data_IF_503382970345
#
_entry.id   IF_503382970345
#
_cell.length_a   1.000
_cell.length_b   1.000
_cell.length_c   1.000
_cell.angle_alpha   90.00
_cell.angle_beta   90.00
_cell.angle_gamma   90.00
#
_symmetry.space_group_name_H-M   'P 1'
#
loop_
_entity.id
_entity.type
_entity.pdbx_description
1 polymer ?
#
# COMPACT_ATOMS: atom_id res chain seq x y z
N UNK A 1 54.90 31.65 -36.31
CA UNK A 1 56.49 31.85 -35.81
C UNK A 1 56.98 30.92 -34.59
N UNK A 2 57.77 29.98 -34.94
CA UNK A 2 58.75 29.56 -34.30
C UNK A 2 57.90 28.30 -32.77
N UNK A 3 58.12 27.21 -32.84
CA UNK A 3 58.58 26.55 -32.10
C UNK A 3 60.47 26.62 -31.94
N UNK A 4 60.91 25.57 -31.67
CA UNK A 4 60.79 24.38 -30.88
C UNK A 4 61.99 24.44 -29.17
N UNK A 5 62.42 23.41 -28.37
CA UNK A 5 62.46 22.21 -28.57
C UNK A 5 63.00 21.31 -27.56
N UNK A 6 62.53 19.88 -27.80
CA UNK A 6 63.01 18.57 -26.97
C UNK A 6 64.74 19.29 -26.26
N UNK A 7 64.87 18.91 -25.12
CA UNK A 7 66.03 17.66 -24.57
C UNK A 7 66.05 16.62 -23.30
N UNK A 8 65.75 15.29 -23.58
CA UNK A 8 66.07 14.84 -22.82
C UNK A 8 67.57 14.17 -23.37
N UNK A 9 68.12 13.77 -21.85
CA UNK A 9 69.37 12.90 -21.22
C UNK A 9 69.48 12.47 -19.66
N UNK A 10 69.67 11.50 -19.40
CA UNK A 10 69.87 9.97 -19.66
C UNK A 10 71.29 9.95 -18.15
N UNK A 11 70.61 9.12 -17.39
CA UNK A 11 71.82 8.44 -16.66
C UNK A 11 72.95 8.86 -15.67
N UNK A 12 73.47 8.64 -14.94
CA UNK A 12 74.25 7.45 -14.60
C UNK A 12 74.68 7.58 -13.02
N UNK A 13 75.07 6.00 -12.62
CA UNK A 13 74.96 5.33 -11.49
C UNK A 13 76.13 5.66 -11.03
N UNK A 14 76.70 5.54 -9.60
CA UNK A 14 77.80 4.44 -8.90
C UNK A 14 77.80 4.98 -7.60
N UNK A 15 77.89 3.54 -6.80
CA UNK A 15 78.36 2.77 -5.59
C UNK A 15 79.11 3.98 -4.83
N UNK A 16 78.91 3.69 -3.62
CA UNK A 16 79.54 2.51 -2.70
C UNK A 16 79.55 3.05 -0.73
N UNK A 17 79.22 1.89 -0.04
CA UNK A 17 80.10 1.81 1.06
C UNK A 17 79.37 2.06 2.08
N UNK A 18 78.94 1.26 2.82
CA UNK A 18 79.20 0.34 4.12
C UNK A 18 79.13 1.43 5.71
N UNK A 19 78.60 1.03 6.50
CA UNK A 19 78.74 0.47 7.85
C UNK A 19 77.57 0.80 8.80
N UNK A 20 77.58 0.11 9.28
CA UNK A 20 77.12 -0.85 10.94
C UNK A 20 75.80 -0.64 11.39
N UNK A 21 75.05 -1.49 11.37
CA UNK A 21 74.05 -1.98 12.73
C UNK A 21 73.89 -0.89 14.02
N UNK A 22 72.02 -0.69 13.76
CA UNK A 22 71.29 -0.89 15.01
C UNK A 22 70.07 -1.73 15.11
N UNK A 23 70.23 -2.91 15.50
CA UNK A 23 68.85 -3.47 15.96
C UNK A 23 67.77 -3.00 16.71
N UNK A 24 66.77 -2.25 16.07
CA UNK A 24 65.61 -2.79 16.78
C UNK A 24 64.23 -3.66 16.46
N UNK A 25 64.29 -4.05 16.78
CA UNK A 25 62.95 -4.65 16.00
C UNK A 25 61.99 -4.20 16.59
N UNK A 26 61.14 -3.79 15.86
CA UNK A 26 59.97 -3.40 15.86
C UNK A 26 59.02 -4.29 15.56
N UNK A 27 58.31 -4.89 16.17
CA UNK A 27 56.69 -6.02 15.92
C UNK A 27 56.39 -5.45 14.86
N UNK A 28 56.29 -5.91 13.76
CA UNK A 28 55.48 -6.11 12.64
C UNK A 28 53.92 -6.20 13.11
N UNK A 29 52.91 -5.16 13.69
CA UNK A 29 52.42 -5.58 13.72
C UNK A 29 51.21 -6.25 12.27
N UNK A 30 51.07 -7.40 13.02
CA UNK A 30 49.83 -8.46 12.73
C UNK A 30 48.36 -7.50 12.02
N UNK A 31 48.33 -7.02 10.84
CA UNK A 31 47.07 -6.58 10.29
C UNK A 31 46.43 -7.84 10.96
N UNK A 32 45.53 -7.74 11.36
CA UNK A 32 44.56 -8.45 11.86
C UNK A 32 43.92 -9.04 10.00
N UNK A 33 43.92 -10.70 10.05
CA UNK A 33 43.39 -10.81 8.56
C UNK A 33 41.73 -10.33 9.16
N UNK A 34 41.16 -9.68 8.53
CA UNK A 34 39.84 -9.85 8.29
C UNK A 34 39.23 -11.21 8.16
N UNK A 35 38.25 -11.24 8.60
CA UNK A 35 37.55 -12.84 8.25
C UNK A 35 36.99 -12.86 7.33
N UNK A 36 37.91 -14.18 6.40
CA UNK A 36 37.76 -14.01 4.43
C UNK A 36 36.40 -15.41 4.93
N UNK A 37 35.29 -14.63 4.69
CA UNK A 37 34.33 -16.09 4.83
C UNK A 37 34.30 -16.29 3.38
N UNK A 38 34.34 -17.63 3.44
CA UNK A 38 34.39 -18.67 1.98
C UNK A 38 33.03 -18.74 1.38
N UNK A 39 32.34 -18.24 0.57
CA UNK A 39 31.27 -18.41 -0.33
C UNK A 39 31.32 -19.97 -0.95
N UNK A 40 29.98 -20.42 -0.99
CA UNK A 40 30.23 -21.96 -1.41
C UNK A 40 30.43 -21.54 -2.69
N UNK A 41 29.29 -20.48 -3.58
CA UNK A 41 29.20 -20.30 -5.10
C UNK A 41 30.39 -19.41 -5.31
N UNK A 42 31.70 -19.37 -4.69
CA UNK A 42 32.39 -17.96 -5.03
C UNK A 42 31.67 -16.56 -5.03
N UNK A 43 30.46 -16.47 -4.80
CA UNK A 43 29.76 -15.19 -4.56
C UNK A 43 29.06 -14.94 -3.20
N UNK A 44 29.54 -14.03 -2.26
CA UNK A 44 28.54 -14.37 -0.95
C UNK A 44 27.14 -13.67 -1.69
N UNK A 45 26.54 -15.08 -1.07
CA UNK A 45 24.93 -15.02 -0.86
C UNK A 45 24.35 -14.55 0.15
N UNK A 46 24.61 -14.83 1.56
CA UNK A 46 24.24 -14.45 2.52
C UNK A 46 25.58 -12.97 3.31
N UNK A 47 24.60 -12.05 3.17
CA UNK A 47 24.71 -10.77 3.78
C UNK A 47 24.81 -10.42 5.29
N UNK A 48 25.89 -10.09 6.17
CA UNK A 48 26.25 -9.97 7.34
C UNK A 48 25.37 -9.03 8.16
N UNK A 49 25.18 -8.81 9.68
CA UNK A 49 24.64 -8.06 9.98
C UNK A 49 25.41 -6.74 9.64
N UNK A 50 26.45 -6.52 9.62
CA UNK A 50 27.23 -5.37 9.38
C UNK A 50 26.98 -4.78 8.00
N UNK A 51 26.61 -5.76 6.79
CA UNK A 51 26.37 -5.14 5.75
C UNK A 51 25.27 -4.91 5.77
N UNK A 52 23.95 -5.56 6.66
CA UNK A 52 22.45 -5.16 6.41
C UNK A 52 22.32 -3.84 7.07
N UNK A 53 23.25 -3.29 8.08
CA UNK A 53 23.38 -2.22 8.40
C UNK A 53 23.69 -1.36 7.85
N UNK A 54 25.04 -1.72 6.83
CA UNK A 54 25.32 -0.86 6.19
C UNK A 54 24.33 -0.16 4.88
N UNK A 55 23.99 -1.20 4.61
CA UNK A 55 23.26 -1.24 3.47
C UNK A 55 21.81 0.22 3.58
N UNK A 56 21.29 -0.28 5.23
CA UNK A 56 20.04 0.40 5.86
C UNK A 56 20.70 2.34 5.98
N UNK A 57 22.12 1.74 6.20
CA UNK A 57 22.44 3.41 6.57
C UNK A 57 22.51 4.33 4.86
N UNK A 58 23.07 3.53 4.47
CA UNK A 58 23.26 4.14 2.82
C UNK A 58 21.81 4.23 2.46
N UNK A 59 20.81 3.82 2.52
CA UNK A 59 19.65 4.09 1.89
C UNK A 59 18.83 4.98 2.55
N UNK A 60 19.07 5.19 4.40
CA UNK A 60 19.09 6.62 4.35
C UNK A 60 19.44 7.75 4.26
N UNK A 61 21.07 7.65 4.02
CA UNK A 61 21.63 8.65 3.67
C UNK A 61 21.60 8.97 2.33
N UNK A 62 20.90 8.16 1.66
CA UNK A 62 20.47 8.18 0.01
C UNK A 62 19.17 9.04 0.00
N UNK A 63 18.56 8.42 1.21
CA UNK A 63 17.34 9.34 1.46
C UNK A 63 16.82 10.82 1.53
N UNK A 64 18.03 10.88 2.54
CA UNK A 64 18.51 12.27 3.22
C UNK A 64 19.16 13.26 1.95
N UNK A 65 19.92 12.95 1.63
CA UNK A 65 20.91 13.61 0.13
C UNK A 65 19.97 13.79 -1.17
N UNK A 66 19.85 12.76 -1.67
CA UNK A 66 18.83 12.06 -2.66
C UNK A 66 17.62 12.32 -2.88
N UNK A 67 16.43 12.42 -1.78
CA UNK A 67 15.32 12.53 -1.60
C UNK A 67 14.81 10.97 -2.29
N UNK A 68 15.79 10.13 -1.90
CA UNK A 68 15.01 8.74 -2.44
C UNK A 68 13.90 8.52 -1.30
N UNK A 69 13.04 7.82 -1.91
CA UNK A 69 11.59 7.49 -1.15
C UNK A 69 11.81 6.14 -0.27
N UNK A 70 11.71 5.98 0.73
CA UNK A 70 11.75 4.46 1.22
C UNK A 70 10.19 4.32 2.16
N UNK A 71 10.62 2.53 2.24
CA UNK A 71 9.49 2.36 2.48
C UNK A 71 9.24 1.45 4.03
N UNK A 72 8.20 1.67 4.34
CA UNK A 72 8.17 1.02 6.20
C UNK A 72 6.96 0.79 6.38
N UNK A 73 6.61 -0.05 7.18
CA UNK A 73 5.37 -0.24 8.08
C UNK A 73 5.33 0.41 9.67
N UNK A 74 4.60 1.56 10.16
CA UNK A 74 4.43 1.76 11.25
C UNK A 74 3.88 1.08 12.31
N UNK A 75 5.05 0.61 13.36
CA UNK A 75 5.40 0.17 14.13
C UNK A 75 4.33 0.52 15.49
N UNK A 76 4.71 1.77 15.54
CA UNK A 76 4.19 2.37 16.81
C UNK A 76 3.88 3.52 16.98
N UNK A 77 3.32 3.98 17.75
CA UNK A 77 3.37 5.76 18.09
C UNK A 77 3.66 6.18 19.46
N UNK A 78 4.31 7.57 19.51
CA UNK A 78 4.57 7.67 20.70
C UNK A 78 4.55 9.04 20.92
N UNK A 79 5.05 9.34 22.15
CA UNK A 79 4.66 10.58 22.58
C UNK A 79 5.90 11.29 22.76
N UNK A 80 5.81 12.61 22.85
CA UNK A 80 7.05 13.43 23.50
C UNK A 80 7.57 13.45 24.74
N UNK A 81 8.66 13.14 25.57
CA UNK A 81 8.60 12.94 26.83
C UNK A 81 8.98 14.47 27.50
N UNK A 82 9.01 15.98 26.32
CA UNK A 82 9.32 17.52 26.32
C UNK A 82 8.31 17.61 26.30
N UNK A 83 7.28 17.33 25.29
CA UNK A 83 5.66 18.34 25.06
C UNK A 83 4.70 16.74 24.56
N UNK A 84 4.16 16.71 25.40
CA UNK A 84 3.07 15.86 25.61
C UNK A 84 2.65 15.86 24.54
N UNK A 85 2.11 17.19 23.47
CA UNK A 85 1.65 17.23 22.64
C UNK A 85 1.83 17.14 21.22
N UNK A 86 2.98 16.64 21.21
CA UNK A 86 3.63 15.92 20.04
C UNK A 86 3.65 14.33 19.84
N UNK A 87 3.19 14.25 18.83
CA UNK A 87 3.09 12.39 18.89
C UNK A 87 4.20 12.01 17.50
N UNK A 88 5.12 11.17 17.95
CA UNK A 88 5.37 10.67 16.51
C UNK A 88 5.42 8.90 15.69
N UNK A 89 5.01 8.92 14.83
CA UNK A 89 4.89 7.16 14.21
C UNK A 89 6.45 7.60 14.19
N UNK A 90 6.30 5.73 14.58
CA UNK A 90 8.08 4.79 14.57
C UNK A 90 7.90 3.98 13.31
N UNK A 91 8.94 4.04 12.72
CA UNK A 91 9.32 2.98 11.89
C UNK A 91 10.77 2.32 12.18
N UNK A 92 10.92 1.04 11.95
CA UNK A 92 12.26 1.15 11.82
C UNK A 92 12.99 0.35 10.35
N UNK A 93 13.65 0.94 10.30
CA UNK A 93 14.25 0.85 8.84
C UNK A 93 15.45 0.18 8.78
N UNK A 94 15.60 -1.38 8.85
CA UNK A 94 16.62 -2.22 9.13
C UNK A 94 16.65 -2.19 11.02
N UNK A 95 17.81 -1.74 11.39
CA UNK A 95 17.70 -1.34 12.68
C UNK A 95 18.18 -0.13 13.72
N UNK A 96 17.34 1.11 12.35
CA UNK A 96 17.79 2.07 12.39
C UNK A 96 16.09 2.52 12.44
N UNK A 97 16.22 3.10 13.84
CA UNK A 97 14.52 3.89 14.35
C UNK A 97 14.25 5.19 13.68
N UNK A 98 13.29 5.30 12.68
CA UNK A 98 12.67 6.39 11.89
C UNK A 98 11.38 6.84 12.61
N UNK A 99 11.53 8.27 12.79
CA UNK A 99 10.72 9.17 13.69
C UNK A 99 9.94 9.82 12.52
N UNK A 100 8.82 9.53 12.72
CA UNK A 100 7.88 10.94 11.87
C UNK A 100 7.11 12.00 12.75
N UNK A 101 6.99 13.41 12.76
CA UNK A 101 6.22 13.58 13.58
C UNK A 101 5.06 13.62 13.09
N UNK A 102 3.85 14.32 13.77
CA UNK A 102 2.63 13.89 12.99
C UNK A 102 2.17 15.12 11.82
N UNK A 103 2.62 16.16 12.42
CA UNK A 103 2.44 16.82 11.52
C UNK A 103 3.40 16.87 9.96
N UNK A 104 4.34 15.55 9.91
CA UNK A 104 4.78 14.93 8.38
C UNK A 104 4.02 13.55 8.25
N UNK A 105 3.23 13.25 9.39
CA UNK A 105 2.92 11.53 8.88
C UNK A 105 1.56 12.21 8.10
N UNK A 106 0.70 12.84 8.30
CA UNK A 106 -0.36 13.26 8.59
C UNK A 106 -1.07 14.55 7.92
N UNK A 107 -2.09 14.76 6.90
CA UNK A 107 -2.15 16.62 6.38
C UNK A 107 -3.24 16.43 8.14
N UNK A 108 -2.86 17.72 8.29
CA UNK A 108 -4.09 18.22 8.88
C UNK A 108 -5.54 18.22 8.70
N UNK A 109 -6.29 18.04 9.70
CA UNK A 109 -7.76 18.26 9.04
C UNK A 109 -8.21 19.87 9.30
N UNK A 110 -8.91 20.01 8.88
CA UNK A 110 -9.62 21.22 8.61
C UNK A 110 -10.52 21.65 9.51
N UNK A 111 -11.29 20.60 10.45
CA UNK A 111 -12.01 20.43 11.74
C UNK A 111 -11.95 19.47 12.82
N UNK A 112 -11.16 20.07 13.41
CA UNK A 112 -11.11 19.21 15.01
C UNK A 112 -12.29 18.80 15.82
N UNK A 113 -13.63 19.46 15.17
CA UNK A 113 -14.58 18.79 16.11
C UNK A 113 -14.58 19.09 18.03
N UNK A 114 -13.61 19.77 17.93
CA UNK A 114 -13.91 20.90 19.48
C UNK A 114 -13.22 19.97 20.43
N UNK A 115 -12.27 19.06 19.72
CA UNK A 115 -10.81 18.24 20.47
C UNK A 115 -9.61 18.81 20.44
N UNK A 116 -8.73 18.64 21.02
CA UNK A 116 -7.42 19.29 21.12
C UNK A 116 -6.49 18.85 20.16
N UNK A 117 -5.78 19.77 19.27
CA UNK A 117 -5.13 19.59 18.25
C UNK A 117 -4.30 17.84 18.73
N UNK A 118 -3.10 17.88 19.52
CA UNK A 118 -2.67 16.91 19.62
C UNK A 118 -3.60 15.44 19.66
N UNK A 119 -4.43 15.89 20.56
CA UNK A 119 -5.51 14.31 20.77
C UNK A 119 -5.96 13.95 19.33
N UNK A 120 -6.30 14.62 18.39
CA UNK A 120 -6.87 14.32 16.79
C UNK A 120 -5.91 13.77 16.14
N UNK A 121 -4.28 14.63 16.32
CA UNK A 121 -3.32 13.97 15.32
C UNK A 121 -3.03 12.08 16.20
N UNK A 122 -3.06 12.35 17.20
CA UNK A 122 -2.33 11.19 17.83
C UNK A 122 -3.67 10.08 17.66
N UNK A 123 -4.67 10.37 17.66
CA UNK A 123 -5.78 9.48 17.18
C UNK A 123 -5.37 8.87 15.69
N UNK A 124 -5.01 9.94 14.71
CA UNK A 124 -4.68 9.60 13.11
C UNK A 124 -3.56 8.73 12.99
N UNK A 125 -2.87 9.25 13.29
CA UNK A 125 -1.14 8.52 13.86
C UNK A 125 -1.65 6.90 13.77
N UNK A 126 -2.70 6.20 15.04
CA UNK A 126 -2.77 5.54 15.81
C UNK A 126 -3.66 5.06 14.97
N UNK A 127 -4.60 5.26 14.12
CA UNK A 127 -5.51 4.68 13.24
C UNK A 127 -4.27 3.90 12.23
N UNK A 128 -3.40 4.43 11.86
CA UNK A 128 -2.27 4.01 11.07
C UNK A 128 -1.32 3.18 11.12
N UNK A 129 -1.81 2.28 12.70
CA UNK A 129 -0.67 1.30 12.97
C UNK A 129 -0.60 0.07 12.22
N UNK A 130 0.46 -0.63 11.37
CA UNK A 130 0.26 -1.43 11.04
C UNK A 130 0.36 -1.15 9.40
N UNK A 131 0.12 0.55 9.01
CA UNK A 131 0.15 0.71 7.27
C UNK A 131 1.60 0.56 6.73
N UNK A 132 1.86 0.35 6.06
CA UNK A 132 2.78 0.38 5.13
C UNK A 132 2.83 2.09 4.90
N UNK A 133 3.74 2.29 4.64
CA UNK A 133 3.69 4.12 4.20
C UNK A 133 5.30 4.79 3.24
N UNK A 134 5.26 5.22 2.33
CA UNK A 134 6.41 6.02 2.10
C UNK A 134 6.67 7.39 2.77
N UNK A 135 8.13 7.23 2.90
CA UNK A 135 9.07 8.51 3.78
C UNK A 135 10.31 8.44 3.07
N UNK A 136 10.52 10.05 3.04
CA UNK A 136 11.85 10.82 3.05
C UNK A 136 12.19 10.89 4.53
N UNK A 137 13.71 10.58 4.42
CA UNK A 137 14.33 10.93 5.71
C UNK A 137 14.91 12.64 5.10
N UNK A 138 14.57 13.45 6.30
CA UNK A 138 14.98 14.98 6.57
C UNK A 138 15.96 15.31 7.28
N UNK A 139 16.70 14.33 8.14
CA UNK A 139 17.47 14.41 9.74
C UNK A 139 18.04 13.09 9.89
N UNK A 140 19.46 12.71 10.25
CA UNK A 140 19.89 11.91 10.57
C UNK A 140 20.97 12.32 11.81
N UNK A 141 20.68 11.69 12.79
CA UNK A 141 21.36 11.90 13.95
C UNK A 141 22.28 10.57 14.21
N UNK A 142 23.40 10.19 13.83
CA UNK A 142 24.24 9.53 13.54
C UNK A 142 24.56 9.27 14.86
N UNK A 143 24.82 9.57 15.86
CA UNK A 143 24.79 8.91 17.28
C UNK A 143 24.33 8.65 18.17
N UNK A 144 22.60 9.01 17.89
CA UNK A 144 21.26 8.30 18.50
C UNK A 144 21.17 7.62 17.83
N UNK A 145 21.31 7.37 16.32
CA UNK A 145 21.46 6.33 15.30
C UNK A 145 19.46 6.20 15.26
N UNK A 146 18.90 7.80 15.46
CA UNK A 146 17.81 8.17 14.92
C UNK A 146 17.57 8.91 13.99
N UNK A 147 16.80 8.74 12.78
CA UNK A 147 16.36 9.70 11.69
C UNK A 147 14.81 10.47 12.06
N UNK A 148 14.65 11.00 11.36
CA UNK A 148 13.77 12.13 10.76
C UNK A 148 12.93 12.15 9.67
N UNK A 149 12.02 11.73 9.42
CA UNK A 149 11.23 11.53 7.92
C UNK A 149 9.74 12.34 7.90
N UNK A 150 9.62 12.33 6.75
CA UNK A 150 8.77 12.83 6.63
C UNK A 150 7.92 11.90 5.39
N UNK A 151 6.44 11.98 5.99
CA UNK A 151 5.83 11.18 4.66
C UNK A 151 5.12 12.23 4.08
N UNK A 152 4.88 13.05 4.53
CA UNK A 152 3.56 14.04 3.39
C UNK A 152 5.11 14.53 2.18
N UNK A 153 6.28 14.45 2.13
CA UNK A 153 7.09 14.95 1.11
C UNK A 153 6.96 13.98 0.19
N UNK A 154 7.17 12.49 0.91
CA UNK A 154 7.47 11.26 0.01
C UNK A 154 6.15 11.37 -0.62
N UNK A 155 4.92 12.00 -0.06
CA UNK A 155 3.66 11.53 -1.23
C UNK A 155 3.67 12.72 -2.14
N UNK A 156 4.58 14.04 -1.58
CA UNK A 156 4.04 15.10 -2.61
C UNK A 156 4.87 15.10 -3.75
N UNK A 157 6.46 13.85 -3.28
CA UNK A 157 7.01 13.71 -4.60
C UNK A 157 6.40 12.17 -5.47
N UNK A 158 5.62 11.70 -4.96
CA UNK A 158 5.01 10.67 -5.94
C UNK A 158 3.73 11.19 -6.56
N UNK A 159 3.09 11.91 -5.89
CA UNK A 159 1.85 12.67 -6.98
C UNK A 159 2.22 13.14 -7.70
N UNK A 160 3.63 14.33 -7.93
CA UNK A 160 3.82 14.65 -9.08
C UNK A 160 4.22 13.71 -10.38
N UNK A 161 5.01 12.74 -9.78
CA UNK A 161 5.49 11.51 -10.63
C UNK A 161 4.42 11.13 -11.68
N UNK A 162 2.97 10.55 -10.73
CA UNK A 162 2.48 9.66 -11.02
C UNK A 162 1.02 10.49 -11.70
N UNK A 163 0.77 11.26 -11.07
CA UNK A 163 -0.54 12.27 -11.42
C UNK A 163 -0.39 13.43 -12.46
N UNK A 164 1.03 13.69 -13.00
CA UNK A 164 1.01 14.78 -13.94
C UNK A 164 2.71 14.18 -14.88
N UNK A 165 3.03 12.79 -14.86
CA UNK A 165 3.60 12.11 -15.76
C UNK A 165 3.31 11.66 -16.74
N UNK A 166 4.19 11.39 -17.62
CA UNK A 166 3.36 10.72 -18.88
C UNK A 166 4.48 9.52 -18.96
N UNK A 167 3.78 8.48 -20.13
CA UNK A 167 4.42 7.61 -20.51
C UNK A 167 5.56 7.51 -21.45
N UNK A 168 5.81 6.80 -22.34
CA UNK A 168 7.23 6.67 -23.06
C UNK A 168 6.02 7.26 -24.47
N UNK A 169 5.29 7.21 -24.58
CA UNK A 169 3.99 7.72 -25.53
C UNK A 169 3.24 8.81 -25.30
N UNK A 170 3.54 9.52 -24.30
CA UNK A 170 3.41 10.67 -23.85
C UNK A 170 1.62 10.78 -23.20
N UNK A 171 1.52 9.98 -22.94
CA UNK A 171 -0.60 9.47 -22.16
C UNK A 171 0.04 9.94 -20.79
N UNK A 172 -0.86 10.30 -20.22
CA UNK A 172 -0.94 9.92 -18.78
C UNK A 172 -0.63 8.57 -18.21
N UNK A 173 0.19 8.51 -17.20
CA UNK A 173 0.37 7.24 -16.54
C UNK A 173 -1.02 7.24 -15.71
N UNK A 174 -1.82 7.97 -15.27
CA UNK A 174 -3.30 7.67 -14.22
C UNK A 174 -4.00 8.25 -15.29
N UNK A 175 -5.10 7.25 -15.79
CA UNK A 175 -6.40 7.98 -16.19
C UNK A 175 -7.55 7.19 -15.19
N UNK A 176 -8.94 7.38 -16.10
CA UNK A 176 -10.21 6.82 -15.03
C UNK A 176 -10.02 5.96 -16.57
N UNK A 177 -10.24 4.79 -15.38
CA UNK A 177 -10.95 3.27 -15.89
C UNK A 177 -9.57 2.42 -15.75
N UNK A 178 -8.27 2.96 -15.17
CA UNK A 178 -7.38 2.36 -14.78
C UNK A 178 -7.28 1.48 -14.00
N UNK A 179 -6.83 0.27 -13.71
CA UNK A 179 -6.85 -0.59 -12.42
C UNK A 179 -5.24 -0.15 -12.24
N UNK A 180 -4.89 -0.26 -10.72
CA UNK A 180 -4.27 -0.21 -9.67
C UNK A 180 -4.11 -0.59 -8.50
N UNK A 181 -2.83 -0.90 -7.93
CA UNK A 181 -2.72 -1.43 -6.78
C UNK A 181 -2.46 -0.03 -6.12
N UNK A 182 -3.39 -0.51 -4.96
CA UNK A 182 -3.18 0.67 -3.63
C UNK A 182 -2.82 0.14 -2.44
N UNK A 183 -2.44 0.94 -1.55
CA UNK A 183 -1.91 0.36 0.15
C UNK A 183 -3.19 0.81 0.80
N UNK A 184 -3.79 -0.20 1.59
CA UNK A 184 -4.47 0.51 3.01
C UNK A 184 -4.10 1.10 3.68
N UNK A 185 -4.50 2.62 4.52
CA UNK A 185 -3.49 3.25 5.34
C UNK A 185 -4.49 3.25 6.49
N UNK A 186 -5.47 3.24 6.25
CA UNK A 186 -6.58 3.46 7.94
C UNK A 186 -7.95 2.68 7.46
N UNK A 187 -8.61 1.71 8.41
CA UNK A 187 -9.88 1.18 8.14
C UNK A 187 -10.69 1.86 9.36
N UNK A 188 -11.70 2.23 8.78
CA UNK A 188 -12.91 2.48 9.87
C UNK A 188 -14.27 1.58 9.69
N UNK A 189 -15.62 1.56 9.93
CA UNK A 189 -16.45 0.73 10.02
C UNK A 189 -17.08 0.82 8.84
N UNK A 190 -17.09 2.44 8.30
CA UNK A 190 -18.08 2.85 6.95
C UNK A 190 -17.20 2.74 5.22
N UNK A 191 -15.81 2.89 5.82
CA UNK A 191 -14.91 2.34 4.50
C UNK A 191 -13.67 1.96 4.98
N UNK A 192 -12.38 2.78 4.19
CA UNK A 192 -10.96 2.43 4.09
C UNK A 192 -10.40 3.49 3.33
N UNK A 193 -9.52 4.00 4.18
CA UNK A 193 -8.36 5.11 3.40
C UNK A 193 -7.29 3.88 3.08
N UNK A 194 -7.08 4.72 1.57
CA UNK A 194 -5.85 4.04 0.55
C UNK A 194 -4.94 5.19 0.13
N UNK A 195 -3.41 4.50 0.56
CA UNK A 195 -2.49 5.35 -0.56
C UNK A 195 -2.79 4.56 -2.03
N UNK A 196 -2.81 5.54 -2.80
CA UNK A 196 -2.69 5.68 -4.31
C UNK A 196 -1.79 6.31 -4.85
N UNK A 197 -0.48 6.15 -5.12
CA UNK A 197 0.76 7.00 -5.64
C UNK A 197 0.90 8.42 -5.08
N UNK A 198 0.84 8.37 -3.51
CA UNK A 198 0.95 9.41 -2.97
C UNK A 198 -0.28 10.41 -2.83
N UNK A 199 -1.44 9.64 -3.18
CA UNK A 199 -2.28 10.42 -2.26
C UNK A 199 -3.34 9.36 -1.65
N UNK A 200 -3.93 10.45 -0.44
CA UNK A 200 -4.68 9.35 0.70
C UNK A 200 -6.22 9.78 0.12
N UNK A 201 -7.12 8.94 -0.19
CA UNK A 201 -8.57 8.18 -0.90
C UNK A 201 -9.29 7.75 0.03
N UNK A 202 -10.51 8.20 0.07
CA UNK A 202 -11.46 6.93 0.85
C UNK A 202 -12.17 6.31 -0.24
N UNK A 203 -12.49 4.89 0.31
CA UNK A 203 -13.32 4.22 -0.33
C UNK A 203 -14.51 3.94 0.60
N UNK A 204 -15.43 4.11 0.00
CA UNK A 204 -17.04 3.82 1.11
C UNK A 204 -17.17 2.33 1.08
N UNK A 205 -17.49 1.88 2.34
CA UNK A 205 -18.02 0.43 2.01
C UNK A 205 -18.83 -0.37 0.92
N UNK A 206 -19.60 0.45 0.23
CA UNK A 206 -20.71 0.69 -0.75
C UNK A 206 -19.36 0.47 -2.39
N UNK A 207 -17.82 0.56 -2.02
CA UNK A 207 -17.33 0.42 -3.29
C UNK A 207 -16.40 -0.16 -2.86
N UNK A 208 -16.38 -1.29 -2.28
CA UNK A 208 -15.23 -1.93 -1.45
C UNK A 208 -15.56 -3.72 -2.11
N UNK A 209 -17.33 -3.89 -1.66
CA UNK A 209 -17.58 -4.92 -2.40
C UNK A 209 -19.12 -4.83 -3.54
N UNK A 210 -19.72 -6.08 -4.03
CA UNK A 210 -20.80 -6.25 -4.18
C UNK A 210 -21.72 -6.66 -3.35
N UNK A 211 -21.74 -7.34 -2.15
CA UNK A 211 -22.09 -8.02 -1.24
C UNK A 211 -22.11 -6.95 -0.20
N UNK A 212 -23.52 -6.71 0.84
CA UNK A 212 -23.68 -5.80 1.63
C UNK A 212 -22.90 -6.25 2.73
N UNK A 213 -21.74 -5.60 2.79
CA UNK A 213 -21.01 -5.49 4.49
C UNK A 213 -21.74 -4.43 5.32
N UNK A 214 -21.29 -4.34 6.56
CA UNK A 214 -21.92 -3.87 7.62
C UNK A 214 -20.53 -3.26 8.44
N UNK A 215 -19.69 -3.73 8.02
CA UNK A 215 -17.86 -3.13 8.96
C UNK A 215 -17.04 -3.55 7.83
N UNK A 216 -15.98 -2.70 7.37
CA UNK A 216 -14.43 -2.79 6.40
C UNK A 216 -13.74 -3.46 7.71
N UNK A 217 -13.80 -3.36 8.59
CA UNK A 217 -12.80 -3.98 9.83
C UNK A 217 -12.76 -5.51 9.98
N UNK A 218 -13.54 -5.71 9.38
CA UNK A 218 -14.14 -7.47 8.87
C UNK A 218 -12.82 -7.80 8.15
N UNK A 219 -12.89 -7.05 6.85
CA UNK A 219 -12.37 -7.88 5.92
C UNK A 219 -10.88 -7.45 4.80
N UNK A 220 -10.90 -6.26 5.69
CA UNK A 220 -9.03 -4.87 5.28
C UNK A 220 -8.74 -4.64 6.69
N UNK A 221 -7.42 -4.69 6.52
CA UNK A 221 -6.21 -4.37 7.56
C UNK A 221 -5.52 -3.12 7.26
N UNK A 222 -5.17 -2.16 7.71
CA UNK A 222 -3.56 -2.05 7.47
C UNK A 222 -2.56 -2.15 7.00
N UNK A 223 -2.20 -1.56 6.13
CA UNK A 223 -0.91 -2.55 5.22
C UNK A 223 -0.93 -3.36 4.28
N UNK A 224 -2.32 -3.68 4.11
CA UNK A 224 -2.36 -4.52 2.48
C UNK A 224 -2.52 -3.69 1.83
N UNK A 225 -1.66 -4.46 0.75
CA UNK A 225 -2.37 -3.98 -1.08
C UNK A 225 -3.30 -4.96 -1.58
N UNK A 226 -4.17 -3.64 -2.29
CA UNK A 226 -5.29 -4.20 -2.64
C UNK A 226 -5.49 -4.00 -4.45
N UNK A 227 -6.11 -4.08 -4.68
CA UNK A 227 -6.27 -3.44 -6.92
C UNK A 227 -7.74 -3.12 -6.61
N UNK A 228 -7.60 -1.30 -7.34
CA UNK A 228 -8.44 -0.96 -7.02
C UNK A 228 -8.84 -0.30 -8.92
N UNK A 229 -9.80 0.40 -9.14
CA UNK A 229 -10.17 0.78 -10.71
C UNK A 229 -10.44 2.20 -10.30
N UNK A 230 -9.82 2.99 -10.97
CA UNK A 230 -9.85 4.74 -10.51
C UNK A 230 -11.21 4.93 -11.72
N UNK A 231 -12.06 5.77 -10.93
CA UNK A 231 -13.31 6.05 -11.73
C UNK A 231 -13.75 7.19 -12.01
N UNK A 232 -13.14 8.21 -11.27
CA UNK A 232 -12.94 9.50 -11.97
C UNK A 232 -11.54 10.61 -11.32
N UNK A 233 -10.96 11.29 -12.11
CA UNK A 233 -10.32 11.65 -11.87
C UNK A 233 -9.67 13.16 -12.03
N UNK A 234 -9.73 14.08 -11.20
CA UNK A 234 -10.11 15.34 -11.58
C UNK A 234 -8.44 16.29 -11.07
N UNK A 235 -7.79 16.47 -12.31
CA UNK A 235 -6.43 17.39 -12.02
C UNK A 235 -6.32 18.82 -11.92
N UNK A 236 -8.12 19.25 -12.06
CA UNK A 236 -7.77 21.02 -12.59
C UNK A 236 -7.32 21.37 -11.86
N UNK A 237 -6.89 21.33 -10.02
CA UNK A 237 -6.19 21.35 -9.53
C UNK A 237 -5.09 20.79 -8.56
N UNK A 238 -3.96 21.38 -8.43
CA UNK A 238 -2.96 20.53 -8.44
C UNK A 238 -2.46 20.20 -7.41
N UNK A 239 -3.14 21.29 -5.83
CA UNK A 239 -3.23 21.21 -4.48
C UNK A 239 -4.12 20.32 -3.99
N UNK A 240 -5.17 20.18 -5.35
CA UNK A 240 -6.05 19.41 -4.26
C UNK A 240 -6.98 18.41 -5.46
N UNK A 241 -5.77 17.27 -5.82
CA UNK A 241 -6.54 16.27 -6.60
C UNK A 241 -7.81 15.15 -6.09
N UNK A 242 -8.88 15.40 -7.42
CA UNK A 242 -10.07 14.45 -6.63
C UNK A 242 -9.65 13.29 -7.50
N UNK A 243 -9.90 12.26 -6.74
CA UNK A 243 -9.92 10.72 -6.87
C UNK A 243 -10.87 10.18 -6.52
N UNK A 244 -11.88 9.10 -7.42
CA UNK A 244 -12.63 8.30 -6.77
C UNK A 244 -12.23 6.72 -6.90
N UNK A 245 -12.69 6.10 -6.39
CA UNK A 245 -11.69 4.41 -7.10
C UNK A 245 -12.94 3.80 -6.21
N UNK A 246 -12.69 2.72 -6.90
CA UNK A 246 -13.64 1.35 -6.51
C UNK A 246 -12.95 -0.03 -6.48
N UNK A 247 -12.70 -1.03 -5.61
CA UNK A 247 -12.25 -1.78 -5.46
C UNK A 247 -12.90 -3.41 -6.01
N UNK A 248 -14.59 -3.02 -5.68
CA UNK A 248 -15.64 -4.13 -6.55
C UNK A 248 -15.34 -4.02 -7.68
N UNK A 249 -14.62 -2.77 -8.42
CA UNK A 249 -14.86 -2.81 -9.88
C UNK A 249 -13.37 -2.88 -10.94
N UNK A 250 -12.35 -3.25 -9.92
CA UNK A 250 -11.39 -3.61 -10.25
C UNK A 250 -10.66 -5.26 -10.42
N UNK A 251 -12.27 -6.02 -9.78
CA UNK A 251 -12.09 -7.08 -9.98
C UNK A 251 -13.28 -7.80 -10.34
N UNK A 252 -13.52 -8.97 -11.92
CA UNK A 252 -14.74 -9.27 -12.41
C UNK A 252 -15.85 -9.87 -11.41
N UNK A 253 -16.67 -9.00 -11.85
CA UNK A 253 -17.45 -8.74 -11.22
C UNK A 253 -18.38 -10.43 -11.04
N UNK A 254 -18.50 -10.93 -9.88
CA UNK A 254 -19.01 -12.18 -9.47
C UNK A 254 -20.40 -12.35 -9.96
N UNK A 255 -20.83 -11.84 -10.13
CA UNK A 255 -22.88 -11.13 -10.44
C UNK A 255 -22.62 -11.69 -11.75
N UNK A 256 -22.02 -10.89 -12.87
CA UNK A 256 -22.21 -11.36 -14.12
C UNK A 256 -21.45 -12.28 -14.58
N UNK A 257 -20.62 -13.22 -13.73
CA UNK A 257 -20.39 -14.32 -14.09
C UNK A 257 -21.10 -15.41 -13.71
N UNK A 258 -21.72 -15.21 -12.16
CA UNK A 258 -23.14 -16.06 -12.25
C UNK A 258 -24.43 -15.66 -13.11
N UNK A 259 -24.69 -14.62 -13.15
CA UNK A 259 -25.88 -14.45 -14.09
C UNK A 259 -25.48 -15.13 -15.33
N UNK A 260 -24.38 -15.74 -16.06
CA UNK A 260 -23.76 -16.41 -17.30
C UNK A 260 -24.24 -17.72 -16.97
N UNK A 261 -24.35 -18.36 -15.68
CA UNK A 261 -24.50 -19.82 -15.29
C UNK A 261 -26.32 -20.03 -15.35
N UNK A 262 -27.28 -18.72 -15.33
CA UNK A 262 -28.28 -18.85 -15.60
C UNK A 262 -29.08 -18.85 -16.84
N UNK A 263 -29.84 -19.86 -17.49
CA UNK A 263 -30.77 -20.14 -18.06
C UNK A 263 -32.16 -19.65 -18.38
N UNK A 264 -32.73 -18.91 -19.12
CA UNK A 264 -34.54 -19.17 -18.93
C UNK A 264 -34.66 -20.29 -19.06
N UNK A 265 -36.18 -20.74 -18.44
CA UNK A 265 -36.82 -21.94 -18.07
C UNK A 265 -35.88 -23.22 -17.75
N UNK A 266 -35.03 -22.64 -17.48
CA UNK A 266 -34.16 -23.92 -15.92
C UNK A 266 -34.67 -23.26 -14.55
N UNK A 267 -34.19 -24.44 -14.00
CA UNK A 267 -34.42 -25.03 -12.53
C UNK A 267 -33.90 -24.74 -11.69
N UNK A 268 -33.26 -23.75 -10.82
CA UNK A 268 -32.62 -23.54 -9.32
C UNK A 268 -32.63 -23.73 -8.01
N UNK A 269 -32.67 -24.16 -7.42
CA UNK A 269 -32.58 -24.46 -5.55
C UNK A 269 -32.04 -22.30 -5.35
N UNK A 270 -32.33 -22.19 -4.16
CA UNK A 270 -31.89 -20.94 -4.03
C UNK A 270 -32.58 -21.09 -2.34
N UNK A 271 -32.39 -19.56 -1.73
CA UNK A 271 -32.69 -19.44 -0.27
C UNK A 271 -33.60 -18.27 -0.36
N UNK A 272 -34.48 -18.05 0.44
CA UNK A 272 -35.14 -17.00 0.06
C UNK A 272 -34.89 -15.88 1.10
N UNK A 273 -34.55 -14.81 0.38
CA UNK A 273 -33.63 -13.37 1.04
C UNK A 273 -34.24 -12.38 1.67
N UNK A 274 -35.77 -12.53 1.10
CA UNK A 274 -36.56 -11.54 1.76
C UNK A 274 -37.91 -11.86 1.01
N UNK A 275 -39.46 -11.14 1.71
CA UNK A 275 -40.29 -11.16 0.92
C UNK A 275 -41.34 -9.64 1.09
N UNK A 276 -41.31 -9.68 0.32
CA UNK A 276 -41.84 -8.43 -0.07
C UNK A 276 -43.01 -7.76 -0.59
N UNK A 277 -43.90 -7.22 -0.62
CA UNK A 277 -45.32 -6.46 -1.51
C UNK A 277 -44.90 -7.25 -2.77
N UNK A 278 -43.88 -7.02 -3.36
CA UNK A 278 -43.68 -6.77 -5.18
C UNK A 278 -43.10 -8.15 -5.35
N UNK A 279 -42.94 -9.75 -4.57
CA UNK A 279 -42.53 -10.52 -4.80
C UNK A 279 -41.87 -11.05 -3.43
N UNK A 280 -40.99 -12.22 -3.87
CA UNK A 280 -40.12 -13.28 -2.98
C UNK A 280 -38.80 -12.65 -3.88
N UNK A 281 -38.03 -12.17 -3.14
CA UNK A 281 -36.07 -12.28 -3.40
C UNK A 281 -35.90 -13.63 -2.91
N UNK A 282 -35.24 -14.28 -3.70
CA UNK A 282 -34.95 -15.43 -3.43
C UNK A 282 -32.84 -15.83 -4.04
N UNK A 283 -32.13 -15.62 -3.35
CA UNK A 283 -30.95 -15.57 -3.15
C UNK A 283 -30.57 -17.46 -4.29
N UNK A 284 -30.00 -16.73 -5.43
CA UNK A 284 -29.26 -18.32 -5.98
C UNK A 284 -28.02 -18.69 -5.60
N UNK A 285 -27.40 -19.44 -6.02
CA UNK A 285 -25.60 -19.96 -6.17
C UNK A 285 -24.76 -18.34 -6.53
N UNK A 286 -24.27 -17.79 -6.07
CA UNK A 286 -22.94 -16.71 -6.71
C UNK A 286 -23.61 -15.96 -6.45
N UNK A 287 -24.17 -15.36 -5.48
CA UNK A 287 -25.37 -14.17 -4.85
C UNK A 287 -26.21 -13.60 -5.64
N UNK A 288 -26.35 -14.16 -6.94
CA UNK A 288 -27.96 -13.54 -7.68
C UNK A 288 -28.65 -13.83 -6.94
N UNK A 289 -29.83 -12.64 -7.20
CA UNK A 289 -31.14 -12.63 -6.49
C UNK A 289 -32.08 -12.45 -7.68
N UNK A 290 -33.04 -13.45 -7.36
CA UNK A 290 -34.26 -13.94 -8.50
C UNK A 290 -35.30 -13.16 -7.91
N UNK A 291 -35.96 -12.36 -8.64
CA UNK A 291 -37.69 -11.96 -8.21
C UNK A 291 -38.25 -12.68 -8.65
N UNK A 292 -39.23 -13.28 -7.41
CA UNK A 292 -40.13 -14.35 -8.15
C UNK A 292 -41.66 -13.95 -7.42
N UNK A 293 -42.60 -14.28 -8.02
CA UNK A 293 -43.85 -13.89 -7.88
C UNK A 293 -44.22 -14.72 -6.47
N UNK A 294 -44.95 -14.06 -6.01
CA UNK A 294 -45.63 -14.56 -5.17
C UNK A 294 -46.22 -16.30 -5.74
N UNK A 295 -45.99 -17.04 -4.34
CA UNK A 295 -46.65 -18.52 -5.38
C UNK A 295 -47.87 -18.76 -4.97
N UNK A 296 -48.72 -19.51 -5.01
CA UNK A 296 -50.46 -19.68 -5.39
C UNK A 296 -50.52 -19.88 -3.74
N UNK A 297 -49.75 -20.90 -3.12
CA UNK A 297 -50.19 -22.07 -2.49
C UNK A 297 -48.53 -22.25 -1.31
N UNK A 298 -49.24 -21.38 -0.36
CA UNK A 298 -48.27 -21.19 1.11
C UNK A 298 -47.48 -20.04 0.35
N UNK A 299 -46.98 -19.30 1.78
CA UNK A 299 -46.18 -18.22 1.76
C UNK A 299 -44.40 -18.46 2.07
N UNK A 300 -43.45 -18.69 1.72
CA UNK A 300 -41.88 -18.62 2.05
C UNK A 300 -41.43 -18.09 3.01
N UNK A 301 -41.17 -18.53 4.21
CA UNK A 301 -40.58 -17.87 4.80
C UNK A 301 -39.29 -17.37 4.75
N UNK A 302 -38.67 -16.47 5.31
CA UNK A 302 -37.20 -16.04 5.26
C UNK A 302 -35.83 -17.00 5.62
N UNK A 303 -35.33 -17.24 4.64
CA UNK A 303 -34.32 -18.70 4.56
C UNK A 303 -34.28 -20.16 4.18
N UNK A 304 -36.11 -20.34 3.96
CA UNK A 304 -36.37 -21.66 3.43
C UNK A 304 -35.81 -21.69 2.26
N UNK A 305 -35.03 -22.99 1.90
CA UNK A 305 -34.57 -23.56 0.74
C UNK A 305 -36.16 -23.15 -0.26
N UNK A 306 -36.25 -22.91 -1.48
CA UNK A 306 -37.11 -23.04 -2.72
C UNK A 306 -36.31 -23.44 -3.88
N UNK A 307 -37.29 -23.88 -4.92
CA UNK A 307 -36.69 -24.56 -6.18
C UNK A 307 -37.44 -22.95 -7.28
N UNK A 308 -36.40 -22.39 -7.93
CA UNK A 308 -37.19 -21.18 -8.56
C UNK A 308 -36.82 -21.55 -10.29
N UNK A 309 -38.19 -21.42 -11.50
CA UNK A 309 -37.73 -21.61 -12.36
C UNK A 309 -37.81 -20.31 -13.07
N UNK A 310 -36.40 -19.82 -14.08
CA UNK A 310 -36.28 -18.56 -14.12
C UNK A 310 -36.95 -18.61 -15.50
N UNK A 311 -37.53 -17.42 -15.56
CA UNK A 311 -38.66 -16.82 -16.66
C UNK A 311 -37.92 -16.02 -17.81
N UNK A 312 -37.23 -14.90 -17.14
CA UNK A 312 -36.12 -13.98 -17.89
C UNK A 312 -35.09 -13.45 -17.23
N UNK A 313 -33.96 -12.98 -18.23
CA UNK A 313 -33.07 -12.45 -17.58
C UNK A 313 -32.92 -11.06 -18.45
N UNK A 314 -32.61 -10.01 -17.61
CA UNK A 314 -32.50 -8.43 -18.22
C UNK A 314 -30.58 -8.08 -17.43
N UNK A 315 -30.19 -8.63 -18.84
CA UNK A 315 -28.73 -8.40 -19.33
C UNK A 315 -27.58 -7.09 -18.54
N UNK A 316 -28.94 -5.86 -18.93
CA UNK A 316 -28.82 -4.77 -18.82
C UNK A 316 -29.09 -3.79 -17.44
N UNK A 317 -30.63 -3.75 -16.58
CA UNK A 317 -30.56 -4.00 -15.12
C UNK A 317 -30.14 -4.94 -15.12
N UNK A 318 -29.63 -6.00 -14.86
CA UNK A 318 -28.68 -7.19 -14.19
C UNK A 318 -29.73 -7.62 -13.49
N UNK A 319 -30.93 -7.65 -13.77
CA UNK A 319 -32.06 -8.44 -13.26
C UNK A 319 -32.59 -10.36 -13.24
N UNK A 320 -32.86 -10.90 -12.76
CA UNK A 320 -33.61 -12.22 -12.98
C UNK A 320 -34.72 -12.24 -12.08
N UNK A 321 -35.58 -12.83 -13.03
CA UNK A 321 -37.14 -12.81 -12.33
C UNK A 321 -37.68 -14.13 -12.78
N UNK A 322 -38.46 -14.96 -11.74
CA UNK A 322 -38.83 -16.03 -11.78
C UNK A 322 -40.05 -16.59 -11.51
N UNK A 323 -40.50 -17.70 -11.08
CA UNK A 323 -41.66 -18.85 -9.88
C UNK A 323 -40.83 -19.60 -8.92
N UNK A 324 -41.75 -19.36 -8.10
CA UNK A 324 -41.38 -20.55 -6.78
C UNK A 324 -41.73 -21.37 -7.55
N UNK A 325 -41.32 -23.00 -8.07
CA UNK A 325 -42.42 -23.87 -8.20
C UNK A 325 -42.30 -24.99 -7.09
N UNK A 326 -41.07 -25.09 -6.71
CA UNK A 326 -41.43 -26.18 -5.30
C UNK A 326 -40.50 -25.31 -3.68
N UNK A 327 -41.08 -25.71 -2.76
CA UNK A 327 -40.83 -25.33 -1.42
C UNK A 327 -40.57 -26.05 -0.72
N UNK A 328 -39.34 -26.32 -0.04
CA UNK A 328 -38.86 -27.50 0.77
C UNK A 328 -39.23 -27.00 2.27
N UNK A 329 -40.17 -28.00 3.37
CA UNK A 329 -40.87 -27.45 4.33
C UNK A 329 -39.63 -27.52 4.83
N UNK A 330 -39.12 -27.13 5.49
CA UNK A 330 -37.61 -27.11 6.92
C UNK A 330 -38.88 -27.79 8.41
N UNK A 331 -38.63 -29.16 8.34
CA UNK A 331 -39.29 -29.92 9.26
C UNK A 331 -38.67 -29.58 10.75
#
# INVERSE_FOLDING_TARGET
MKEPTITTVTQKQSEANNAQAADTSTPLRRQSRSEQILAIDGQLSVQTREDKYRNDMLDIVESQKGRKILTGTIQGVERSSENQNTSFAVIYHGEIKVIIPAEETVKKPDDFRGRPYADVMNYLITKRLGAEIDYIIKSLDINSGIAVGSRLEAMALKRRQYYFGYDRDGNNLLYEGLSAEARVVSVIRAGIFVDLFGLETYIPLRELSYQRWSDAGTYFEPGQRILIKILKLDLSNRDNIKVSVSVKQAAENPYEQALKRYTPDSRYVGTVSMVDTNGVFVSLEGGVDCLCTHPQRGRPARGSKVTVRIIGINHDSKRIWGAITHMTSLR
#
